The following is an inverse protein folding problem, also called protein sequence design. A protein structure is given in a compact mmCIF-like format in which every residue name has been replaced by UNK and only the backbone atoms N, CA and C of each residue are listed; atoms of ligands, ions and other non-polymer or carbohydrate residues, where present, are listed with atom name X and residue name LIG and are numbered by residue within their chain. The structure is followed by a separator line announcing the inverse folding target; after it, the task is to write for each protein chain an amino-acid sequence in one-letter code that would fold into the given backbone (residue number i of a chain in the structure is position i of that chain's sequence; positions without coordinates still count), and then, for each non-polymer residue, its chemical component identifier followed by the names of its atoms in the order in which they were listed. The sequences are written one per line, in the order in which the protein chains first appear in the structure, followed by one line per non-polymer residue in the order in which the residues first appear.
data_IF_932292738710
#
_entry.id   IF_932292738710
#
_cell.length_a   1.000
_cell.length_b   1.000
_cell.length_c   1.000
_cell.angle_alpha   90.00
_cell.angle_beta   90.00
_cell.angle_gamma   90.00
#
_symmetry.space_group_name_H-M   'P 1'
#
loop_
_entity.id
_entity.type
_entity.pdbx_description
1 polymer ?
#
# COMPACT_ATOMS: atom_id res chain seq x y z
N UNK A 1 9.48 14.17 -15.80
CA UNK A 1 8.25 12.97 -16.24
C UNK A 1 8.74 11.73 -14.85
N UNK A 2 7.76 10.88 -14.48
CA UNK A 2 8.09 10.23 -13.35
C UNK A 2 6.95 9.36 -14.11
N UNK A 3 7.38 8.14 -13.37
CA UNK A 3 6.52 6.68 -13.65
C UNK A 3 6.56 6.06 -12.83
N UNK A 4 5.91 4.53 -12.78
CA UNK A 4 5.59 3.99 -11.87
C UNK A 4 6.44 2.13 -12.52
N UNK A 5 6.90 1.47 -11.69
CA UNK A 5 7.52 -0.12 -12.10
C UNK A 5 6.93 -1.03 -10.60
N UNK A 6 6.56 -1.98 -11.35
CA UNK A 6 6.23 -3.19 -10.49
C UNK A 6 7.23 -4.22 -10.75
N UNK A 7 8.43 -4.75 -9.59
CA UNK A 7 8.90 -5.95 -9.83
C UNK A 7 8.33 -6.87 -9.15
N UNK A 8 8.42 -8.18 -9.87
CA UNK A 8 8.06 -9.25 -10.13
C UNK A 8 9.01 -10.44 -9.83
N UNK A 9 9.61 -11.05 -8.38
CA UNK A 9 10.49 -11.95 -8.39
C UNK A 9 10.45 -13.05 -9.64
N UNK A 10 11.42 -13.48 -10.11
CA UNK A 10 11.29 -13.97 -11.22
C UNK A 10 10.87 -15.59 -11.11
N UNK A 11 10.78 -16.43 -9.28
CA UNK A 11 10.47 -17.49 -9.14
C UNK A 11 8.85 -17.42 -8.86
N UNK A 12 8.23 -16.02 -8.67
CA UNK A 12 6.74 -16.10 -8.56
C UNK A 12 6.20 -16.10 -9.73
N UNK A 13 4.82 -16.96 -9.92
CA UNK A 13 3.91 -17.05 -10.92
C UNK A 13 2.95 -15.86 -11.24
N UNK A 14 3.08 -15.10 -12.10
CA UNK A 14 2.59 -14.22 -12.39
C UNK A 14 0.90 -14.48 -13.33
N UNK A 15 0.06 -14.67 -12.75
CA UNK A 15 -0.99 -15.07 -13.38
C UNK A 15 -1.66 -13.74 -14.81
N UNK A 16 -1.67 -12.66 -14.09
CA UNK A 16 -2.33 -11.17 -14.69
C UNK A 16 -1.18 -9.81 -14.66
N UNK A 17 -1.61 -9.15 -14.91
CA UNK A 17 -0.66 -7.31 -15.53
C UNK A 17 -1.70 -6.88 -16.44
N UNK A 18 -2.30 -5.66 -14.80
CA UNK A 18 -3.24 -4.97 -16.02
C UNK A 18 -3.37 -3.46 -15.78
N UNK A 19 -3.03 -2.87 -16.48
CA UNK A 19 -3.20 -1.03 -16.18
C UNK A 19 -4.72 -0.85 -15.78
N UNK A 20 -4.57 -0.10 -15.45
CA UNK A 20 -6.22 0.83 -14.89
C UNK A 20 -7.10 1.86 -15.43
N UNK A 21 -7.75 2.19 -15.90
CA UNK A 21 -8.18 3.29 -16.06
C UNK A 21 -8.10 4.53 -14.98
N UNK A 22 -7.75 4.23 -14.02
CA UNK A 22 -6.85 5.31 -12.94
C UNK A 22 -5.79 5.56 -13.11
N UNK A 23 -5.42 6.95 -13.15
CA UNK A 23 -4.24 7.20 -13.56
C UNK A 23 -3.26 6.68 -12.53
N UNK A 24 -2.21 6.36 -12.65
CA UNK A 24 -1.11 5.36 -11.54
C UNK A 24 -1.72 4.45 -10.60
N UNK A 25 -2.61 3.73 -11.22
CA UNK A 25 -2.45 2.55 -10.64
C UNK A 25 -2.56 1.25 -11.34
N UNK A 26 -1.81 -0.05 -11.11
CA UNK A 26 -1.34 -1.24 -11.64
C UNK A 26 -1.61 -2.41 -10.93
N UNK A 27 -2.25 -3.06 -11.64
CA UNK A 27 -2.66 -4.39 -10.22
C UNK A 27 -1.94 -5.28 -11.45
N UNK A 28 -1.43 -6.40 -10.60
CA UNK A 28 -0.84 -7.32 -10.69
C UNK A 28 -0.94 -8.35 -9.57
N UNK A 29 -1.64 -9.67 -10.48
CA UNK A 29 -1.74 -10.64 -10.03
C UNK A 29 -0.90 -11.96 -9.55
N UNK A 30 -0.42 -12.66 -8.58
CA UNK A 30 0.52 -13.42 -8.50
C UNK A 30 0.23 -14.48 -7.98
N UNK A 31 0.94 -15.92 -7.53
CA UNK A 31 0.68 -17.22 -6.92
C UNK A 31 2.12 -17.15 -5.73
N UNK A 32 1.90 -17.21 -4.23
CA UNK A 32 2.96 -17.42 -3.43
C UNK A 32 2.49 -18.45 -2.58
N UNK A 33 2.97 -19.63 -3.21
CA UNK A 33 2.82 -21.09 -2.46
C UNK A 33 1.38 -21.03 -2.85
N UNK A 34 0.54 -21.72 -2.09
CA UNK A 34 -1.04 -22.03 -2.38
C UNK A 34 -1.61 -20.79 -2.73
N UNK A 35 -1.73 -19.38 -2.41
CA UNK A 35 -2.21 -18.34 -2.17
C UNK A 35 -2.17 -17.73 -3.38
N UNK A 36 -3.08 -16.89 -3.63
CA UNK A 36 -3.39 -15.68 -4.83
C UNK A 36 -3.22 -14.20 -4.12
N UNK A 37 -2.60 -13.08 -4.54
CA UNK A 37 -2.23 -12.50 -3.91
C UNK A 37 -2.36 -11.17 -5.21
N UNK A 38 -3.31 -9.93 -4.89
CA UNK A 38 -3.71 -8.80 -6.14
C UNK A 38 -3.10 -8.10 -5.34
N UNK A 39 -2.08 -7.94 -5.99
CA UNK A 39 -0.66 -6.72 -6.05
C UNK A 39 -1.07 -5.55 -6.54
N UNK A 40 -1.23 -4.14 -5.41
CA UNK A 40 -1.89 -3.02 -6.37
C UNK A 40 -0.75 -2.15 -6.05
N UNK A 41 -0.12 -1.51 -7.41
CA UNK A 41 0.84 -0.26 -7.21
C UNK A 41 0.07 1.07 -7.41
N UNK A 42 0.18 2.00 -6.63
CA UNK A 42 -0.12 3.33 -6.67
C UNK A 42 0.79 4.32 -6.63
N UNK A 43 0.58 5.54 -7.33
CA UNK A 43 1.44 6.61 -7.36
C UNK A 43 0.18 7.56 -7.75
N UNK A 44 0.59 8.41 -6.41
CA UNK A 44 -0.58 9.28 -5.99
C UNK A 44 0.10 10.72 -6.74
N UNK A 45 -0.43 11.75 -7.31
CA UNK A 45 0.01 13.19 -7.33
C UNK A 45 -1.61 13.16 -7.17
N UNK A 46 -1.35 15.02 -6.96
CA UNK A 46 -2.57 15.36 -6.34
C UNK A 46 -3.64 14.86 -5.40
N UNK A 47 -4.81 15.15 -5.80
CA UNK A 47 -5.89 14.77 -4.67
C UNK A 47 -5.80 12.92 -4.39
N UNK A 48 -5.51 12.95 -3.05
CA UNK A 48 -5.19 11.70 -2.17
C UNK A 48 -6.65 11.25 -1.89
N UNK A 49 -7.85 12.10 -0.89
CA UNK A 49 -8.61 11.65 -0.69
C UNK A 49 -9.89 10.64 -1.59
N UNK A 50 -9.83 11.39 -2.93
CA UNK A 50 -10.58 10.93 -3.75
C UNK A 50 -9.86 9.90 -4.30
N UNK A 51 -8.67 9.73 -3.97
CA UNK A 51 -7.63 8.33 -4.82
C UNK A 51 -8.41 6.98 -4.05
N UNK A 52 -8.06 7.23 -2.96
CA UNK A 52 -8.00 6.16 -1.83
C UNK A 52 -9.71 6.17 -1.94
N UNK A 53 -10.48 6.71 -2.02
CA UNK A 53 -11.94 6.15 -2.46
C UNK A 53 -12.45 5.34 -3.38
N UNK A 54 -11.81 6.07 -4.18
CA UNK A 54 -11.86 5.02 -5.70
C UNK A 54 -11.47 3.96 -5.21
N UNK A 55 -9.96 3.66 -4.84
CA UNK A 55 -9.69 2.56 -4.84
C UNK A 55 -10.34 1.58 -3.76
N UNK A 56 -10.70 1.96 -2.35
CA UNK A 56 -12.24 1.12 -1.69
C UNK A 56 -12.90 0.75 -2.20
N UNK A 57 -13.58 1.20 -3.23
CA UNK A 57 -14.86 1.00 -3.63
C UNK A 57 -14.33 -0.11 -4.91
N UNK A 58 -13.07 0.26 -5.24
CA UNK A 58 -12.34 -0.94 -6.43
C UNK A 58 -12.07 -2.15 -5.48
N UNK A 59 -11.59 -2.15 -4.16
CA UNK A 59 -11.24 -3.52 -3.88
C UNK A 59 -12.02 -4.28 -2.77
N UNK A 60 -13.19 -3.28 -2.49
CA UNK A 60 -14.60 -4.10 -2.17
C UNK A 60 -15.17 -4.65 -3.00
N UNK A 61 -15.36 -4.41 -4.46
CA UNK A 61 -16.58 -4.86 -4.80
C UNK A 61 -15.57 -5.81 -6.19
N UNK A 62 -13.99 -6.42 -5.74
CA UNK A 62 -13.82 -7.84 -6.63
C UNK A 62 -13.93 -8.43 -5.79
N UNK A 63 -14.93 -9.68 -6.04
CA UNK A 63 -15.17 -10.76 -5.60
C UNK A 63 -14.09 -11.63 -5.52
N UNK A 64 -12.85 -11.14 -6.49
CA UNK A 64 -11.83 -12.83 -6.69
C UNK A 64 -11.01 -12.50 -5.05
N UNK A 65 -11.24 -13.89 -4.31
CA UNK A 65 -11.10 -14.33 -3.47
C UNK A 65 -9.11 -13.75 -3.46
N UNK A 66 -8.54 -13.39 -2.85
CA UNK A 66 -7.08 -13.55 -2.79
C UNK A 66 -6.77 -12.42 -1.80
N UNK A 67 -5.54 -12.54 -1.26
CA UNK A 67 -4.85 -11.47 -0.45
C UNK A 67 -4.68 -10.31 -1.41
N UNK A 68 -4.99 -9.41 -0.38
CA UNK A 68 -4.72 -7.54 -0.78
C UNK A 68 -3.37 -7.03 -0.67
N UNK A 69 -2.57 -6.77 -1.47
CA UNK A 69 -1.56 -6.12 -0.91
C UNK A 69 -1.32 -4.70 -1.89
N UNK A 70 -1.28 -3.43 -0.88
CA UNK A 70 -1.22 -2.19 -1.78
C UNK A 70 -0.05 -2.13 -1.58
N UNK A 71 1.01 -1.34 -2.41
CA UNK A 71 2.16 -0.90 -2.82
C UNK A 71 2.46 0.55 -3.73
N UNK A 72 3.26 1.35 -3.02
CA UNK A 72 3.19 2.47 -4.13
C UNK A 72 3.69 3.98 -2.90
N UNK A 73 4.21 5.01 -4.04
CA UNK A 73 4.19 6.42 -3.25
C UNK A 73 2.92 7.28 -3.34
N UNK A 74 2.51 7.01 -2.42
CA UNK A 74 1.08 7.80 -1.58
C UNK A 74 1.79 9.58 -1.99
N UNK A 75 2.90 10.04 -1.78
CA UNK A 75 3.57 11.22 -1.20
C UNK A 75 3.00 12.18 0.05
N UNK A 76 2.57 11.10 0.76
CA UNK A 76 2.83 11.19 2.47
C UNK A 76 3.32 11.68 2.96
N UNK A 77 3.65 11.93 4.57
CA UNK A 77 3.85 11.80 5.84
C UNK A 77 3.29 11.59 6.53
N UNK A 78 3.53 10.24 7.07
CA UNK A 78 2.85 9.81 8.61
C UNK A 78 3.50 9.57 9.83
N UNK A 79 4.97 9.94 9.66
CA UNK A 79 4.99 10.24 10.49
C UNK A 79 5.81 8.61 11.86
N UNK A 80 5.32 8.67 12.82
CA UNK A 80 5.45 7.72 13.47
C UNK A 80 4.19 6.63 13.40
N UNK A 81 2.62 7.08 12.73
CA UNK A 81 1.79 6.86 12.39
C UNK A 81 1.94 5.44 11.69
N UNK A 82 2.70 4.77 11.43
CA UNK A 82 3.11 3.97 9.96
C UNK A 82 3.15 2.22 10.73
N UNK A 83 3.05 1.58 10.78
CA UNK A 83 3.60 0.07 10.89
C UNK A 83 2.60 -0.75 12.04
N UNK A 84 2.59 -1.60 11.95
CA UNK A 84 1.35 -2.33 12.69
C UNK A 84 1.51 -2.15 14.37
N UNK A 85 0.54 -1.94 14.73
CA UNK A 85 0.02 -2.02 16.02
C UNK A 85 -1.26 -2.42 16.05
N UNK A 86 -1.55 -3.68 15.37
CA UNK A 86 -2.48 -4.55 15.35
C UNK A 86 -2.07 -5.71 16.13
N UNK A 87 -2.58 -6.00 17.14
CA UNK A 87 -2.64 -6.96 18.35
C UNK A 87 -1.29 -7.68 18.57
N UNK A 88 0.26 -6.97 18.08
CA UNK A 88 1.27 -7.99 18.45
C UNK A 88 2.32 -7.41 19.01
N UNK A 89 2.06 -5.93 19.60
CA UNK A 89 3.48 -5.10 20.11
C UNK A 89 4.76 -5.05 19.29
N UNK A 90 5.00 -4.95 18.19
CA UNK A 90 6.03 -4.36 17.29
C UNK A 90 6.15 -3.01 16.83
N UNK A 91 7.36 -2.30 17.33
CA UNK A 91 7.19 -0.34 16.78
C UNK A 91 7.25 -0.10 15.36
N UNK A 92 6.21 0.42 14.76
CA UNK A 92 6.24 0.69 13.55
C UNK A 92 7.36 1.53 13.32
N UNK A 93 6.98 1.93 11.90
CA UNK A 93 8.50 2.69 11.52
C UNK A 93 8.84 4.00 12.43
N UNK A 94 10.20 4.57 12.61
CA UNK A 94 9.78 6.06 12.99
C UNK A 94 10.64 6.70 12.35
N UNK A 95 10.20 8.04 11.53
CA UNK A 95 10.37 8.65 11.13
C UNK A 95 11.73 9.89 11.59
N UNK A 96 12.94 10.12 11.11
CA UNK A 96 13.65 11.02 12.02
C UNK A 96 13.23 12.59 12.10
N UNK A 97 12.24 13.03 11.22
CA UNK A 97 11.52 14.57 11.28
C UNK A 97 9.99 14.06 11.86
N UNK A 98 9.61 13.12 11.99
CA UNK A 98 8.44 12.94 12.89
C UNK A 98 7.60 13.57 11.91
N UNK A 99 7.36 14.24 10.96
CA UNK A 99 6.62 15.23 10.40
C UNK A 99 5.46 14.28 10.12
N UNK A 100 3.79 14.93 10.33
CA UNK A 100 2.79 14.30 9.63
C UNK A 100 1.73 15.44 9.24
N UNK A 101 1.89 15.04 7.72
CA UNK A 101 0.90 15.86 7.01
C UNK A 101 -0.60 16.02 7.04
N UNK A 102 -1.64 16.77 6.74
CA UNK A 102 -2.76 16.51 6.62
C UNK A 102 -3.22 14.82 5.98
N UNK A 103 -2.37 14.73 4.41
CA UNK A 103 -2.79 13.65 3.85
C UNK A 103 -2.44 12.43 4.77
N UNK A 104 -0.80 12.49 5.23
CA UNK A 104 -0.68 11.51 5.74
C UNK A 104 -1.78 11.22 7.26
N UNK A 105 -2.34 11.40 7.88
CA UNK A 105 -3.51 11.33 8.61
C UNK A 105 -4.63 11.01 7.96
N UNK A 106 -5.03 11.33 7.29
CA UNK A 106 -5.84 10.69 6.38
C UNK A 106 -5.79 9.59 5.62
N UNK A 107 -4.32 9.43 5.39
CA UNK A 107 -4.23 7.92 5.02
C UNK A 107 -4.15 6.98 5.96
N UNK A 108 -3.58 7.26 7.17
CA UNK A 108 -3.79 6.43 8.22
C UNK A 108 -5.00 6.03 9.01
N UNK A 109 -5.86 6.91 9.02
CA UNK A 109 -7.73 6.80 9.16
C UNK A 109 -8.21 5.82 8.41
N UNK A 110 -7.98 6.14 7.28
CA UNK A 110 -8.42 5.03 5.93
C UNK A 110 -8.27 3.87 6.13
N UNK A 111 -6.65 3.38 6.65
CA UNK A 111 -6.23 2.12 6.71
C UNK A 111 -7.17 1.50 7.95
N UNK A 112 -6.95 2.31 8.59
CA UNK A 112 -7.60 1.79 10.60
C UNK A 112 -9.19 1.82 10.12
N UNK A 113 -9.79 2.69 9.31
CA UNK A 113 -11.07 2.18 9.20
C UNK A 113 -11.58 1.15 8.22
N UNK A 114 -10.74 1.12 7.08
CA UNK A 114 -10.76 -0.27 6.56
C UNK A 114 -10.44 -1.54 7.09
N UNK A 115 -10.18 -1.69 8.01
CA UNK A 115 -9.65 -2.72 8.94
C UNK A 115 -8.08 -3.53 8.32
N UNK A 116 -7.36 -2.18 7.02
CA UNK A 116 -5.89 -2.54 7.05
C UNK A 116 -4.89 -2.52 7.46
N UNK A 117 -3.71 -2.59 7.20
CA UNK A 117 -2.63 -2.51 8.33
C UNK A 117 -1.37 -1.83 7.16
N UNK A 118 -0.67 -0.86 7.78
CA UNK A 118 0.97 -0.07 7.11
C UNK A 118 1.89 -1.27 7.18
N UNK A 119 2.25 -1.59 6.72
CA UNK A 119 3.71 -3.03 6.68
C UNK A 119 5.14 -1.97 6.57
N UNK A 120 4.93 -0.82 6.73
CA UNK A 120 6.15 0.01 6.45
C UNK A 120 7.28 -0.09 7.82
N UNK A 121 8.49 -0.58 7.44
CA UNK A 121 9.45 -0.45 8.50
C UNK A 121 9.51 -1.70 9.40
N UNK A 122 8.66 -3.21 8.69
CA UNK A 122 8.45 -4.33 9.35
C UNK A 122 9.59 -5.12 8.76
N UNK A 123 10.27 -4.56 7.74
CA UNK A 123 11.39 -5.19 7.33
C UNK A 123 13.01 -5.17 8.01
N UNK A 124 13.66 -6.12 9.02
CA UNK A 124 15.03 -6.12 9.64
C UNK A 124 15.87 -5.09 8.85
N UNK A 125 16.39 -3.83 9.44
CA UNK A 125 16.83 -2.44 8.93
C UNK A 125 16.39 -1.52 8.22
N UNK A 126 14.82 -1.62 8.36
CA UNK A 126 13.80 -0.68 7.47
C UNK A 126 13.40 0.25 9.09
N UNK A 127 13.79 0.16 10.37
CA UNK A 127 12.69 0.30 11.30
C UNK A 127 12.94 1.82 11.42
N UNK A 128 13.81 2.16 11.09
CA UNK A 128 14.32 3.82 10.96
C UNK A 128 14.14 4.87 9.31
N UNK A 129 13.23 5.28 9.25
CA UNK A 129 13.19 6.19 8.02
C UNK A 129 13.93 7.45 7.79
N UNK A 130 14.63 7.82 6.84
CA UNK A 130 14.45 9.49 7.04
C UNK A 130 13.79 10.13 7.34
#
# INVERSE_FOLDING_TARGET
MGGMLIGVQKELKVKKVETKEMEGVVEVMIEVGELEWRVIGVYVRGDLERKLERLRDWVERKEEGGRVLIEGDFNTRTGEGSGIGGGGGRKGRKSKDKKINKEGKELVRWVEEAGWTILNGCTVGDEEGE
#
